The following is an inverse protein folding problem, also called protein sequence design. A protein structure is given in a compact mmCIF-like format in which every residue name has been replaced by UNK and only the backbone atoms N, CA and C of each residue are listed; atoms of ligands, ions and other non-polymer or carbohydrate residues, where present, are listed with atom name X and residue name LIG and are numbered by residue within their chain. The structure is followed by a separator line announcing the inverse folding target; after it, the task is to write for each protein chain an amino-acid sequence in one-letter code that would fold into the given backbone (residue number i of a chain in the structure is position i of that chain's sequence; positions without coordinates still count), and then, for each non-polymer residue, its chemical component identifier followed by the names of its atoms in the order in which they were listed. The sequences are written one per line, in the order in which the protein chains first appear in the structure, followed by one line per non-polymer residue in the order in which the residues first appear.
data_IF_035066431879
#
_entry.id   IF_035066431879
#
_cell.length_a   1.000
_cell.length_b   1.000
_cell.length_c   1.000
_cell.angle_alpha   90.00
_cell.angle_beta   90.00
_cell.angle_gamma   90.00
#
_symmetry.space_group_name_H-M   'P 1'
#
loop_
_entity.id
_entity.type
_entity.pdbx_description
1 polymer ?
#
# COMPACT_ATOMS: atom_id res chain seq x y z
N UNK A 1 6.05 -6.65 -14.39
CA UNK A 1 6.96 -7.75 -13.26
C UNK A 1 5.46 -8.33 -12.55
N UNK A 2 4.29 -8.56 -13.41
CA UNK A 2 3.27 -9.10 -12.98
C UNK A 2 3.06 -10.77 -13.00
N UNK A 3 4.05 -11.34 -13.66
CA UNK A 3 3.90 -12.70 -14.43
C UNK A 3 4.60 -13.40 -14.26
N UNK A 4 4.79 -13.52 -12.82
CA UNK A 4 5.46 -15.03 -11.99
C UNK A 4 5.01 -16.10 -11.03
N UNK A 5 3.38 -15.76 -10.98
CA UNK A 5 2.54 -16.06 -9.66
C UNK A 5 1.95 -17.37 -10.79
N UNK A 6 2.58 -19.05 -10.51
CA UNK A 6 1.66 -20.07 -11.16
C UNK A 6 0.63 -20.18 -9.75
N UNK A 7 -0.61 -20.59 -9.78
CA UNK A 7 -1.41 -21.28 -9.64
C UNK A 7 -0.85 -22.09 -8.30
N UNK A 8 -1.34 -22.29 -7.51
CA UNK A 8 -0.58 -23.22 -5.98
C UNK A 8 -1.69 -24.42 -6.52
N UNK A 9 -1.34 -25.76 -6.59
CA UNK A 9 -2.14 -27.10 -6.35
C UNK A 9 -3.04 -27.09 -5.61
N UNK A 10 -4.24 -27.42 -5.79
CA UNK A 10 -5.28 -27.61 -4.74
C UNK A 10 -5.01 -28.23 -3.63
N UNK A 11 -4.12 -28.82 -3.39
CA UNK A 11 -3.46 -29.95 -2.52
C UNK A 11 -2.85 -29.50 -0.95
N UNK A 12 -1.86 -28.44 -2.05
CA UNK A 12 -0.97 -27.28 -1.50
C UNK A 12 -1.65 -26.47 -0.60
N UNK A 13 -3.09 -26.18 -1.16
CA UNK A 13 -3.63 -25.07 -0.63
C UNK A 13 -4.81 -25.54 0.81
N UNK A 14 -4.89 -26.67 0.38
CA UNK A 14 -5.51 -27.34 1.86
C UNK A 14 -4.60 -27.76 3.13
N UNK A 15 -3.56 -28.44 2.36
CA UNK A 15 -2.61 -28.03 3.24
C UNK A 15 -2.34 -26.99 4.07
N UNK A 16 -2.28 -25.41 3.39
CA UNK A 16 -2.01 -24.05 4.09
C UNK A 16 -2.88 -24.04 4.88
N UNK A 17 -3.97 -24.33 4.47
CA UNK A 17 -4.98 -23.97 5.55
C UNK A 17 -5.33 -24.70 6.81
N UNK A 18 -5.03 -26.02 6.69
CA UNK A 18 -4.86 -27.17 7.29
C UNK A 18 -3.85 -26.57 8.45
N UNK A 19 -2.53 -26.14 8.16
CA UNK A 19 -1.61 -25.96 8.59
C UNK A 19 -1.79 -24.52 9.90
N UNK A 20 -2.55 -23.44 8.54
CA UNK A 20 -2.82 -22.00 9.48
C UNK A 20 -4.31 -22.50 10.05
N UNK A 21 -4.93 -23.23 10.29
CA UNK A 21 -6.36 -23.18 11.04
C UNK A 21 -7.04 -22.14 11.55
N UNK A 22 -6.52 -21.77 12.67
CA UNK A 22 -6.71 -20.48 13.10
C UNK A 22 -7.10 -19.65 12.35
N UNK A 23 -6.11 -18.77 11.55
CA UNK A 23 -6.12 -17.70 10.90
C UNK A 23 -7.00 -18.42 9.98
N UNK A 24 -7.33 -18.91 8.98
CA UNK A 24 -8.22 -19.76 8.04
C UNK A 24 -9.98 -19.91 8.58
N UNK A 25 -10.26 -19.98 10.15
CA UNK A 25 -11.31 -20.13 10.57
C UNK A 25 -11.44 -18.62 10.48
N UNK A 26 -10.70 -17.32 11.45
CA UNK A 26 -11.03 -16.13 11.53
C UNK A 26 -11.27 -15.55 10.61
N UNK A 27 -10.20 -15.61 9.34
CA UNK A 27 -10.64 -15.22 8.32
C UNK A 27 -12.36 -15.70 7.34
N UNK A 28 -12.51 -17.23 7.36
CA UNK A 28 -13.89 -17.20 6.82
C UNK A 28 -15.03 -16.56 7.77
N UNK A 29 -14.75 -16.43 8.85
CA UNK A 29 -15.63 -15.46 9.98
C UNK A 29 -16.07 -14.30 9.72
N UNK A 30 -14.66 -13.59 9.43
CA UNK A 30 -14.74 -12.12 8.95
C UNK A 30 -15.41 -12.47 7.40
N UNK A 31 -15.30 -12.80 6.62
CA UNK A 31 -15.30 -12.57 4.98
C UNK A 31 -17.20 -12.75 5.45
N UNK A 32 -17.42 -13.57 5.81
CA UNK A 32 -18.62 -13.70 5.91
C UNK A 32 -19.56 -12.31 6.49
N UNK A 33 -18.88 -12.30 7.81
CA UNK A 33 -19.80 -11.20 8.71
C UNK A 33 -19.80 -9.90 7.79
N UNK A 34 -17.97 -9.58 7.46
CA UNK A 34 -18.02 -8.47 6.55
C UNK A 34 -19.35 -8.06 5.27
N UNK A 35 -19.56 -9.22 4.60
CA UNK A 35 -20.65 -8.97 3.67
C UNK A 35 -21.66 -9.34 4.17
N UNK A 36 -22.26 -9.99 5.17
CA UNK A 36 -23.29 -9.85 5.99
C UNK A 36 -23.89 -8.23 6.30
N UNK A 37 -22.69 -7.51 6.79
CA UNK A 37 -22.70 -6.34 7.37
C UNK A 37 -22.71 -5.27 6.11
N UNK A 38 -22.22 -5.55 5.03
CA UNK A 38 -22.15 -5.01 3.91
C UNK A 38 -23.60 -4.75 3.03
N UNK A 39 -24.39 -6.02 2.96
CA UNK A 39 -25.71 -5.84 2.32
C UNK A 39 -26.88 -5.36 3.18
N UNK A 40 -26.38 -5.18 4.69
CA UNK A 40 -27.61 -5.03 5.78
C UNK A 40 -27.42 -3.06 5.74
N UNK A 41 -26.29 -2.48 5.99
CA UNK A 41 -25.91 -1.29 5.92
C UNK A 41 -25.74 -0.21 4.85
N UNK A 42 -25.12 -1.41 3.94
CA UNK A 42 -24.27 -0.31 2.49
C UNK A 42 -25.17 -0.89 1.46
N UNK A 43 -25.33 -1.84 1.22
CA UNK A 43 -25.76 -3.02 -0.20
C UNK A 43 -24.72 -3.17 -0.48
N UNK A 44 -24.42 -4.33 -1.74
CA UNK A 44 -23.53 -4.73 -2.70
C UNK A 44 -23.12 -3.65 -3.72
N UNK A 45 -24.28 -3.27 -4.40
CA UNK A 45 -24.07 -2.52 -5.40
C UNK A 45 -23.53 -0.64 -5.43
N UNK A 46 -23.91 -0.60 -4.02
CA UNK A 46 -23.34 1.10 -3.67
C UNK A 46 -21.59 0.91 -3.41
N UNK A 47 -21.64 -0.73 -2.53
CA UNK A 47 -20.01 -0.68 -2.19
C UNK A 47 -19.40 -0.79 -3.46
N UNK A 48 -19.19 -1.59 -4.47
CA UNK A 48 -19.35 -1.75 -5.94
C UNK A 48 -18.67 -0.08 -6.82
N UNK A 49 -20.00 0.82 -6.54
CA UNK A 49 -19.68 2.30 -7.14
C UNK A 49 -18.53 2.88 -6.55
N UNK A 50 -18.76 2.64 -4.80
CA UNK A 50 -17.08 3.53 -4.21
C UNK A 50 -16.16 2.51 -4.45
N UNK A 51 -16.29 1.54 -4.49
CA UNK A 51 -14.35 1.21 -4.80
C UNK A 51 -14.26 1.54 -6.34
N UNK A 52 -15.29 1.20 -6.89
CA UNK A 52 -14.98 1.78 -8.82
C UNK A 52 -14.85 3.12 -8.78
N UNK A 53 -15.26 3.82 -7.66
CA UNK A 53 -14.67 5.36 -7.59
C UNK A 53 -13.35 6.23 -6.85
N UNK A 54 -13.19 4.88 -5.79
CA UNK A 54 -12.22 4.91 -5.40
C UNK A 54 -11.00 4.54 -5.76
N UNK A 55 -11.23 4.14 -6.80
CA UNK A 55 -10.27 2.99 -8.46
C UNK A 55 -9.50 4.32 -9.13
N UNK A 56 -10.63 4.89 -9.81
CA UNK A 56 -10.96 6.01 -10.69
C UNK A 56 -9.84 7.23 -9.44
N UNK A 57 -9.91 7.78 -8.75
CA UNK A 57 -9.10 8.88 -7.71
C UNK A 57 -8.23 8.35 -7.28
N UNK A 58 -8.04 6.60 -7.08
CA UNK A 58 -6.38 6.59 -7.32
C UNK A 58 -5.21 6.82 -8.46
N UNK A 59 -6.02 6.27 -9.75
CA UNK A 59 -5.41 6.41 -10.86
C UNK A 59 -5.32 7.76 -11.09
N UNK A 60 -5.86 8.86 -11.48
CA UNK A 60 -5.87 10.15 -11.15
C UNK A 60 -4.57 10.53 -10.21
N UNK A 61 -4.84 9.95 -8.85
CA UNK A 61 -3.48 10.68 -8.21
C UNK A 61 -2.10 9.98 -8.58
N UNK A 62 -2.18 8.88 -9.22
CA UNK A 62 -0.84 7.92 -9.81
C UNK A 62 -0.28 8.85 -11.09
N UNK A 63 -1.68 9.00 -11.62
CA UNK A 63 -1.51 9.88 -13.42
C UNK A 63 -0.35 11.76 -12.55
N UNK A 64 -1.18 11.84 -11.71
CA UNK A 64 -0.62 13.24 -10.96
C UNK A 64 0.67 13.31 -10.53
N UNK A 65 0.79 12.57 -9.70
CA UNK A 65 1.85 12.37 -8.67
C UNK A 65 3.41 11.74 -9.30
N UNK A 66 2.98 10.11 -10.31
CA UNK A 66 4.30 9.29 -10.19
C UNK A 66 4.67 9.22 -11.99
N UNK A 67 6.00 9.63 -11.41
CA UNK A 67 6.62 8.77 -13.07
C UNK A 67 6.38 7.52 -13.66
N UNK A 68 5.36 7.71 -14.28
CA UNK A 68 4.97 6.62 -15.21
C UNK A 68 3.59 6.15 -14.43
N UNK A 69 3.22 4.36 -14.62
CA UNK A 69 1.78 4.15 -14.12
C UNK A 69 1.94 3.37 -12.87
N UNK A 70 2.76 3.45 -12.23
CA UNK A 70 3.24 2.02 -11.20
C UNK A 70 4.79 1.88 -10.52
N UNK A 71 3.97 0.88 -9.88
CA UNK A 71 5.40 0.80 -8.92
C UNK A 71 6.57 0.07 -9.57
N UNK A 72 8.16 0.87 -9.37
CA UNK A 72 9.20 0.11 -9.90
C UNK A 72 9.55 -0.92 -8.66
N UNK A 73 11.32 -1.22 -9.17
CA UNK A 73 11.76 -2.17 -8.29
C UNK A 73 12.92 -1.44 -7.58
N UNK A 74 13.41 -1.60 -6.57
CA UNK A 74 14.45 -0.92 -5.38
C UNK A 74 15.15 0.06 -6.09
N UNK A 75 16.16 -0.79 -7.32
CA UNK A 75 17.19 -0.27 -7.73
C UNK A 75 16.87 0.86 -9.07
N UNK A 76 15.57 0.83 -9.39
CA UNK A 76 14.96 1.73 -10.39
C UNK A 76 14.40 3.33 -9.47
N UNK A 77 14.09 3.23 -8.22
CA UNK A 77 14.41 4.19 -7.72
C UNK A 77 15.49 5.21 -7.74
N UNK A 78 14.76 6.47 -8.08
CA UNK A 78 15.43 7.38 -8.53
C UNK A 78 15.94 8.15 -7.19
N UNK A 79 15.07 8.06 -6.41
CA UNK A 79 15.63 9.32 -5.00
C UNK A 79 15.65 8.33 -3.68
N UNK A 80 16.64 8.11 -3.28
CA UNK A 80 17.06 7.46 -2.03
C UNK A 80 16.19 7.45 -0.92
N UNK A 81 15.65 8.69 -0.87
CA UNK A 81 14.74 9.12 0.59
C UNK A 81 13.71 7.82 0.49
N UNK A 82 12.97 8.18 -1.07
CA UNK A 82 12.19 7.32 -1.17
C UNK A 82 12.34 5.96 -1.27
N UNK A 83 13.26 5.01 -0.81
CA UNK A 83 13.45 3.77 -0.95
C UNK A 83 13.45 2.70 -0.01
N UNK A 84 12.27 2.03 -0.48
CA UNK A 84 11.55 1.07 0.87
C UNK A 84 12.85 0.42 1.46
N UNK A 85 12.89 -0.04 3.08
CA UNK A 85 13.68 -1.03 3.43
C UNK A 85 13.31 -2.51 2.42
N UNK A 86 14.44 -3.18 2.01
CA UNK A 86 14.83 -4.22 1.98
C UNK A 86 14.96 -5.43 3.00
N UNK A 87 13.99 -6.39 3.06
CA UNK A 87 14.50 -7.70 4.00
C UNK A 87 14.21 -8.89 3.52
N UNK A 88 14.52 -10.05 3.86
CA UNK A 88 14.61 -11.65 2.90
C UNK A 88 14.56 -11.30 1.77
N UNK A 89 14.10 -12.28 1.20
CA UNK A 89 14.29 -12.45 -0.10
C UNK A 89 13.10 -11.86 -1.08
N UNK A 90 11.97 -11.32 -0.31
CA UNK A 90 11.23 -10.54 -1.18
C UNK A 90 11.33 -9.30 -1.38
N UNK A 91 11.21 -8.65 -2.71
CA UNK A 91 11.55 -7.35 -3.38
C UNK A 91 10.39 -6.29 -3.31
N UNK A 92 10.44 -5.37 -2.18
CA UNK A 92 9.53 -4.81 -1.53
C UNK A 92 9.79 -3.42 -2.64
N UNK A 93 8.79 -3.04 -3.41
CA UNK A 93 8.60 -2.19 -4.56
C UNK A 93 8.27 -0.75 -4.35
N UNK A 94 8.32 0.08 -4.92
CA UNK A 94 8.46 1.68 -4.31
C UNK A 94 8.19 2.56 -5.95
N UNK A 95 8.04 3.99 -5.61
CA UNK A 95 7.63 4.83 -6.79
C UNK A 95 8.92 6.04 -6.57
N UNK A 96 8.53 6.51 -8.29
CA UNK A 96 9.42 7.48 -8.90
C UNK A 96 8.27 8.67 -8.71
N UNK A 97 8.89 9.79 -8.11
CA UNK A 97 7.92 11.14 -8.41
C UNK A 97 7.79 11.92 -9.62
N UNK A 98 7.19 12.05 -10.34
CA UNK A 98 7.04 12.84 -11.64
C UNK A 98 8.22 13.85 -11.42
N UNK A 99 8.63 14.92 -12.59
CA UNK A 99 9.60 16.00 -12.12
C UNK A 99 8.48 17.06 -12.42
N UNK A 100 9.00 18.48 -12.24
CA UNK A 100 8.75 19.70 -12.19
C UNK A 100 6.70 19.62 -11.60
N UNK A 101 6.55 19.10 -10.55
CA UNK A 101 5.68 19.48 -9.78
C UNK A 101 5.82 20.62 -9.15
N UNK A 102 4.44 20.97 -8.91
CA UNK A 102 4.76 22.67 -8.01
C UNK A 102 4.78 21.70 -6.56
N UNK A 103 5.35 23.21 -5.67
CA UNK A 103 5.81 22.66 -4.72
C UNK A 103 5.20 21.96 -3.11
N UNK A 104 3.48 22.24 -3.88
CA UNK A 104 2.71 21.98 -2.57
C UNK A 104 2.18 20.40 -2.75
N UNK A 105 2.05 20.34 -4.27
CA UNK A 105 1.38 18.85 -4.87
C UNK A 105 2.79 18.80 -4.87
N UNK A 106 4.37 18.26 -4.56
CA UNK A 106 5.28 17.88 -4.40
C UNK A 106 5.12 17.02 -3.41
N UNK A 107 4.95 17.96 -2.21
CA UNK A 107 4.90 17.53 -0.93
C UNK A 107 3.92 16.98 -0.43
N UNK A 108 2.91 17.19 -1.02
CA UNK A 108 1.56 16.10 -0.87
C UNK A 108 1.64 14.98 -1.09
N UNK A 109 2.28 14.55 -2.64
CA UNK A 109 2.66 12.88 -3.51
C UNK A 109 3.48 12.57 -2.84
N UNK A 110 4.96 12.97 -2.56
CA UNK A 110 6.16 12.57 -1.75
C UNK A 110 5.31 12.37 -0.68
N UNK A 111 4.63 12.96 0.41
CA UNK A 111 4.30 11.83 1.68
C UNK A 111 3.17 10.86 1.48
N UNK A 112 2.33 10.69 0.16
CA UNK A 112 1.55 9.20 0.12
C UNK A 112 2.17 8.36 -0.65
N UNK A 113 4.06 8.63 -1.42
CA UNK A 113 4.97 7.38 -1.49
C UNK A 113 6.10 7.27 -0.81
N UNK A 114 5.66 7.67 0.76
CA UNK A 114 7.08 7.53 1.26
C UNK A 114 6.76 6.45 2.08
N UNK A 115 7.98 5.44 2.25
CA UNK A 115 7.93 4.28 3.11
C UNK A 115 8.00 4.26 4.62
N UNK A 116 7.68 3.17 4.67
CA UNK A 116 6.87 3.22 6.49
C UNK A 116 8.02 3.78 7.53
N UNK A 117 9.51 3.36 7.57
CA UNK A 117 10.25 3.77 7.96
C UNK A 117 10.70 5.34 8.17
N UNK A 118 10.56 5.77 6.81
CA UNK A 118 10.98 7.21 7.08
C UNK A 118 9.68 7.98 7.07
N UNK A 119 8.61 7.53 6.93
CA UNK A 119 7.06 7.76 7.47
C UNK A 119 7.25 7.96 8.93
N UNK A 120 7.24 6.95 8.83
CA UNK A 120 7.49 6.60 11.18
C UNK A 120 8.34 8.19 11.57
N UNK A 121 9.30 7.91 11.43
CA UNK A 121 10.64 8.76 11.43
C UNK A 121 10.14 10.50 11.19
N UNK A 122 9.38 10.59 9.99
CA UNK A 122 8.70 11.90 10.13
C UNK A 122 7.80 12.22 11.37
N UNK A 123 6.85 11.20 11.23
CA UNK A 123 5.68 11.44 12.50
C UNK A 123 6.06 11.48 13.98
N UNK A 124 7.33 10.77 13.82
CA UNK A 124 7.87 10.91 15.08
C UNK A 124 8.20 11.85 15.87
N UNK A 125 9.32 12.48 14.84
CA UNK A 125 9.68 14.10 14.86
C UNK A 125 8.86 15.54 15.11
N UNK A 126 7.62 15.13 14.26
CA UNK A 126 7.05 16.44 14.38
C UNK A 126 5.56 15.94 15.78
N UNK A 127 5.74 14.91 16.64
CA UNK A 127 5.00 14.66 17.77
C UNK A 127 5.93 15.14 18.98
N UNK A 128 7.18 14.79 18.65
CA UNK A 128 8.41 14.99 19.55
C UNK A 128 9.19 15.92 18.99
N UNK A 129 9.13 17.32 18.65
CA UNK A 129 10.21 17.73 18.48
C UNK A 129 11.23 17.68 19.80
N UNK A 130 13.21 18.00 18.88
CA UNK A 130 14.33 18.00 19.33
C UNK A 130 13.77 19.29 20.32
N UNK A 131 14.59 19.73 21.24
CA UNK A 131 14.82 20.55 21.81
C UNK A 131 15.60 21.21 21.37
N UNK A 132 15.52 22.74 21.15
CA UNK A 132 16.92 23.64 20.54
C UNK A 132 18.06 23.65 20.86
N UNK A 133 18.82 23.94 19.79
CA UNK A 133 19.88 23.12 20.45
C UNK A 133 20.38 25.08 21.15
N UNK A 134 21.19 24.78 22.14
CA UNK A 134 21.84 25.99 23.70
C UNK A 134 22.96 26.14 22.12
N UNK A 135 22.80 27.84 21.71
CA UNK A 135 23.52 28.63 21.45
C UNK A 135 24.79 29.41 22.42
#
# INVERSE_FOLDING_TARGET
DSSTKSPLPDSVVEKLKAWNRLDWEIYTHFNRTFWERIERDIGRERMRREVMELQARRAELARTCLQGTGSVAPKDIKDSSLRPLQHGGARILGYNLKQGLDGELERTCRRLVTPELQYSSLLYKKQFPPQPAET
#
